data_IF_287249912172
#
_entry.id   IF_287249912172
#
_cell.length_a   1.000
_cell.length_b   1.000
_cell.length_c   1.000
_cell.angle_alpha   90.00
_cell.angle_beta   90.00
_cell.angle_gamma   90.00
#
_symmetry.space_group_name_H-M   'P 1'
#
loop_
_entity.id
_entity.type
_entity.pdbx_description
1 polymer ?
#
# COMPACT_ATOMS: atom_id res chain seq x y z
N UNK A 1 9.35 -6.40 1.64
CA UNK A 1 9.57 -4.90 2.08
C UNK A 1 10.10 -4.18 0.74
N UNK A 2 9.55 -2.72 0.16
CA UNK A 2 10.27 -2.34 -0.45
C UNK A 2 10.15 -0.62 0.14
N UNK A 3 11.27 0.06 -0.66
CA UNK A 3 11.36 1.96 -0.04
C UNK A 3 11.98 2.36 -1.34
N UNK A 4 10.15 3.33 -1.55
CA UNK A 4 10.65 4.68 -2.49
C UNK A 4 9.95 6.01 -2.46
N UNK A 5 11.00 6.64 -2.70
CA UNK A 5 11.27 8.01 -2.59
C UNK A 5 10.30 8.68 -3.72
N UNK A 6 8.81 9.43 -3.62
CA UNK A 6 8.17 10.10 -4.02
C UNK A 6 8.18 11.42 -4.45
N UNK A 7 7.71 12.33 -4.93
CA UNK A 7 7.55 13.72 -5.06
C UNK A 7 7.03 14.23 -4.21
N UNK A 8 7.19 15.48 -3.62
CA UNK A 8 6.51 15.99 -2.96
C UNK A 8 5.43 16.50 -2.79
N UNK A 9 4.89 16.52 -3.58
CA UNK A 9 3.32 16.94 -3.99
C UNK A 9 2.11 15.42 -3.57
N UNK A 10 3.22 14.36 -4.22
CA UNK A 10 2.36 13.06 -4.08
C UNK A 10 2.54 12.76 -2.53
N UNK A 11 4.06 12.83 -1.77
CA UNK A 11 4.40 12.47 -0.59
C UNK A 11 3.20 12.75 0.49
N UNK A 12 3.06 14.25 0.21
CA UNK A 12 1.67 15.44 1.17
C UNK A 12 0.87 14.70 1.01
N UNK A 13 0.02 14.04 -0.20
CA UNK A 13 -1.25 13.41 -0.56
C UNK A 13 -1.34 12.68 0.09
N UNK A 14 0.02 11.30 -0.19
CA UNK A 14 0.06 10.26 0.63
C UNK A 14 -0.63 10.63 2.74
N UNK A 15 0.73 11.31 3.01
CA UNK A 15 0.42 11.21 4.16
C UNK A 15 -1.32 11.64 4.86
N UNK A 16 -1.57 12.96 4.20
CA UNK A 16 -3.06 12.95 4.62
C UNK A 16 -3.86 11.71 4.30
N UNK A 17 -4.30 11.55 3.26
CA UNK A 17 -4.92 10.00 3.25
C UNK A 17 -4.48 8.97 4.04
N UNK A 18 -3.29 8.21 4.36
CA UNK A 18 -3.02 7.88 5.57
C UNK A 18 -3.18 8.05 7.04
N UNK A 19 -3.35 9.69 7.15
CA UNK A 19 -4.01 10.06 8.32
C UNK A 19 -5.60 9.48 8.52
N UNK A 20 -6.72 9.86 7.20
CA UNK A 20 -7.50 9.45 7.55
C UNK A 20 -7.90 8.01 8.23
N UNK A 21 -6.86 7.22 8.19
CA UNK A 21 -6.92 5.48 8.35
C UNK A 21 -6.77 5.29 9.23
N UNK A 22 -7.77 5.13 10.28
CA UNK A 22 -7.41 4.19 11.47
C UNK A 22 -6.31 3.49 11.81
N UNK A 23 -5.76 4.12 13.01
CA UNK A 23 -4.35 3.21 13.18
C UNK A 23 -4.62 2.52 14.48
N UNK A 24 -3.78 1.72 14.45
CA UNK A 24 -3.38 1.00 15.93
C UNK A 24 -1.95 2.07 16.34
N UNK A 25 -2.29 2.74 17.18
CA UNK A 25 -1.59 3.23 18.07
C UNK A 25 -0.01 3.07 18.71
N UNK A 26 0.40 1.75 18.38
CA UNK A 26 1.31 1.10 18.13
C UNK A 26 2.21 0.34 16.94
N UNK A 27 1.70 1.22 15.84
CA UNK A 27 1.59 0.79 14.54
C UNK A 27 2.16 2.19 13.31
N UNK A 28 3.10 2.57 12.98
CA UNK A 28 3.57 3.37 12.20
C UNK A 28 3.42 3.68 10.78
N UNK A 29 2.47 2.53 10.39
CA UNK A 29 2.29 1.81 9.25
C UNK A 29 0.84 1.80 9.24
N UNK A 30 0.07 2.34 8.04
CA UNK A 30 -1.14 2.10 7.83
C UNK A 30 -1.44 1.23 6.32
N UNK A 31 -2.83 0.19 6.62
CA UNK A 31 -3.34 -0.82 5.65
C UNK A 31 -4.22 0.11 4.54
N UNK A 32 -3.66 0.07 3.34
CA UNK A 32 -4.79 1.01 2.06
C UNK A 32 -5.30 -0.25 1.46
N UNK A 33 -6.22 -0.31 0.60
CA UNK A 33 -6.88 -1.49 -0.21
C UNK A 33 -6.66 -0.90 -1.81
N UNK A 34 -5.83 -1.44 -2.39
CA UNK A 34 -6.21 -1.15 -4.06
C UNK A 34 -7.21 -2.29 -4.50
N UNK A 35 -7.42 -2.28 -5.59
CA UNK A 35 -8.29 -3.16 -6.39
C UNK A 35 -7.60 -3.16 -8.30
N UNK A 36 -6.97 -4.23 -8.28
CA UNK A 36 -6.41 -4.54 -9.45
C UNK A 36 -6.57 -6.04 -10.40
N UNK A 37 -7.36 -5.49 -11.61
CA UNK A 37 -7.72 -6.69 -12.48
C UNK A 37 -8.89 -8.22 -11.38
N UNK A 38 -9.67 -7.49 -11.13
CA UNK A 38 -10.76 -8.40 -10.12
C UNK A 38 -10.14 -8.52 -8.76
N UNK A 39 -8.79 -8.75 -8.44
CA UNK A 39 -8.22 -8.64 -7.54
C UNK A 39 -8.13 -8.13 -6.31
N UNK A 40 -8.14 -8.20 -4.50
CA UNK A 40 -8.07 -7.04 -3.78
C UNK A 40 -6.77 -7.20 -2.68
N UNK A 41 -6.00 -6.06 -3.05
CA UNK A 41 -4.76 -5.84 -2.80
C UNK A 41 -4.73 -4.72 -1.02
N UNK A 42 -4.49 -5.35 0.09
CA UNK A 42 -4.00 -4.97 1.21
C UNK A 42 -2.76 -4.49 1.23
N UNK A 43 -2.72 -3.09 1.21
CA UNK A 43 -1.11 -2.58 1.34
C UNK A 43 -0.70 -2.12 2.52
N UNK A 44 0.46 -2.78 3.25
CA UNK A 44 0.86 -1.88 4.68
C UNK A 44 1.91 -0.77 4.33
N UNK A 45 1.84 0.69 4.40
CA UNK A 45 2.65 1.54 3.83
C UNK A 45 2.56 2.11 4.90
N UNK A 46 4.13 2.72 5.11
CA UNK A 46 4.87 3.51 6.16
C UNK A 46 5.86 4.65 5.63
N UNK A 47 4.83 5.83 6.01
CA UNK A 47 5.63 6.98 5.51
C UNK A 47 6.71 6.99 6.31
N UNK A 48 8.24 7.36 5.96
CA UNK A 48 9.39 7.39 5.69
C UNK A 48 9.44 9.18 5.41
N UNK A 49 10.61 9.66 6.32
CA UNK A 49 11.32 10.35 6.38
C UNK A 49 12.03 11.29 5.15
N UNK A 50 12.12 12.29 4.42
CA UNK A 50 13.06 12.51 3.30
C UNK A 50 11.83 12.53 2.08
N UNK A 51 10.85 12.10 1.80
CA UNK A 51 9.72 11.97 0.88
C UNK A 51 9.32 10.83 1.11
N UNK A 52 9.47 9.23 1.46
CA UNK A 52 9.66 8.05 1.26
C UNK A 52 8.86 7.37 1.82
N UNK A 53 8.19 6.48 1.10
CA UNK A 53 7.74 4.89 1.57
C UNK A 53 7.52 4.14 1.35
N UNK A 54 7.63 2.96 2.66
CA UNK A 54 8.06 1.54 2.64
C UNK A 54 6.36 0.88 2.28
N UNK A 55 6.80 0.08 1.38
CA UNK A 55 5.61 -0.72 1.64
C UNK A 55 6.42 -2.45 2.16
N UNK A 56 5.99 -2.81 3.50
CA UNK A 56 6.45 -3.42 4.11
C UNK A 56 5.66 -4.94 3.43
N UNK A 57 4.63 -5.37 3.37
CA UNK A 57 4.08 -6.14 3.00
C UNK A 57 2.90 -6.07 1.99
N UNK A 58 2.05 -6.87 1.16
CA UNK A 58 0.95 -7.19 0.63
C UNK A 58 -0.06 -8.16 0.58
N UNK A 59 -1.39 -7.99 0.66
CA UNK A 59 -1.79 -9.52 1.07
C UNK A 59 -3.10 -9.21 -0.10
N UNK A 60 -2.88 -10.30 -1.18
CA UNK A 60 -3.86 -10.58 -2.17
C UNK A 60 -5.15 -11.38 -1.38
N UNK A 61 -6.30 -10.73 -1.92
CA UNK A 61 -7.63 -11.39 -1.75
C UNK A 61 -8.12 -11.69 -3.09
N UNK A 62 -8.44 -12.84 -3.21
CA UNK A 62 -8.79 -13.29 -4.67
C UNK A 62 -10.57 -13.13 -4.10
N UNK A 63 -11.51 -12.68 -4.50
CA UNK A 63 -12.61 -12.83 -4.46
C UNK A 63 -13.54 -13.79 -5.41
N UNK A 64 -12.98 -14.80 -5.93
CA UNK A 64 -13.46 -15.43 -6.72
C UNK A 64 -13.75 -16.60 -5.66
N UNK A 65 -13.27 -16.97 -4.50
CA UNK A 65 -13.59 -18.42 -3.78
C UNK A 65 -14.51 -17.12 -2.78
N UNK A 66 -14.97 -18.09 -1.92
CA UNK A 66 -15.72 -17.56 -0.47
C UNK A 66 -15.98 -18.23 -0.05
N UNK A 67 -14.83 -18.81 1.86
CA UNK A 67 -14.00 -17.50 1.99
C UNK A 67 -12.91 -16.91 0.90
N UNK A 68 -12.55 -15.50 0.34
CA UNK A 68 -11.60 -15.59 -0.41
C UNK A 68 -10.48 -15.97 0.12
N UNK A 69 -9.14 -16.17 -1.18
CA UNK A 69 -8.07 -16.51 -0.94
C UNK A 69 -7.04 -15.77 -0.33
N UNK A 70 -6.59 -15.64 0.69
CA UNK A 70 -5.23 -14.68 0.62
C UNK A 70 -4.05 -14.64 0.41
N UNK A 71 -3.52 -14.52 -0.24
CA UNK A 71 -2.01 -14.85 0.10
C UNK A 71 -1.30 -13.89 0.24
N UNK A 72 -0.20 -13.92 1.01
CA UNK A 72 1.12 -12.61 1.60
C UNK A 72 2.04 -12.77 0.52
N UNK A 73 2.05 -11.48 -0.30
CA UNK A 73 2.75 -11.30 -0.99
C UNK A 73 4.30 -10.17 0.25
N UNK A 74 5.37 -10.65 -0.36
CA UNK A 74 6.59 -10.75 0.15
C UNK A 74 7.84 -10.34 -1.22
N UNK A 75 7.29 -10.96 -2.90
CA UNK A 75 8.35 -10.44 -3.10
C UNK A 75 8.85 -9.30 -3.61
N UNK A 76 10.17 -8.51 -3.85
CA UNK A 76 10.39 -7.31 -4.03
C UNK A 76 9.55 -6.30 -5.40
N UNK A 77 9.55 -7.07 -6.39
CA UNK A 77 9.24 -6.79 -7.80
C UNK A 77 7.32 -6.65 -7.51
N UNK A 78 6.92 -7.53 -7.08
CA UNK A 78 5.52 -7.50 -7.17
C UNK A 78 4.69 -6.63 -6.23
N UNK A 79 5.61 -6.20 -5.12
CA UNK A 79 5.89 -4.75 -3.87
C UNK A 79 5.59 -3.43 -5.05
N UNK A 80 6.68 -3.26 -5.94
CA UNK A 80 6.98 -2.36 -6.80
C UNK A 80 6.14 -2.04 -7.74
N UNK A 81 5.25 -3.00 -8.35
CA UNK A 81 4.42 -2.48 -9.09
C UNK A 81 2.83 -2.46 -8.50
N UNK A 82 2.86 -3.04 -7.01
CA UNK A 82 1.52 -2.51 -6.48
C UNK A 82 1.75 -1.39 -6.15
N UNK A 83 2.71 -0.94 -5.24
CA UNK A 83 3.27 0.85 -5.11
C UNK A 83 2.89 1.06 -5.76
N UNK A 84 3.80 1.23 -7.63
CA UNK A 84 3.61 2.45 -8.91
C UNK A 84 1.83 2.56 -8.73
N UNK A 85 1.11 1.07 -9.33
CA UNK A 85 -0.47 1.21 -9.37
C UNK A 85 -0.68 1.93 -8.01
N UNK A 86 -0.69 1.99 -6.56
CA UNK A 86 -1.42 2.59 -5.97
C UNK A 86 -0.75 4.34 -6.47
N UNK A 87 0.05 4.57 -6.25
CA UNK A 87 0.86 5.86 -6.58
C UNK A 87 -0.41 6.20 -7.79
N UNK A 88 -0.37 5.71 -8.91
CA UNK A 88 -1.18 6.07 -9.83
C UNK A 88 -2.69 6.10 -9.68
N UNK A 89 -3.25 5.49 -8.96
CA UNK A 89 -4.35 5.08 -8.78
C UNK A 89 -4.94 6.47 -7.86
N UNK A 90 -4.07 6.61 -6.76
CA UNK A 90 -4.54 7.44 -5.52
C UNK A 90 -3.88 9.14 -5.28
N UNK A 91 -2.80 9.00 -6.37
CA UNK A 91 -1.68 10.46 -5.82
C UNK A 91 -1.10 11.02 -7.23
N UNK A 92 -1.44 10.72 -8.15
CA UNK A 92 -1.85 11.56 -9.37
C UNK A 92 -2.36 12.64 -9.59
#
# INVERSE_FOLDING_TARGET
>A
MIVRSLREEQYSRLCAQLDEIPANPLDASRTVTINVDGDSYALKLQPEKSCRVALLQAVRADRRYSPPECTLVTKGRVLSALLELFVLQNLA
#
